data_IF_878642823705
#
_entry.id   IF_878642823705
#
_cell.length_a   1.000
_cell.length_b   1.000
_cell.length_c   1.000
_cell.angle_alpha   90.00
_cell.angle_beta   90.00
_cell.angle_gamma   90.00
#
_symmetry.space_group_name_H-M   'P 1'
#
loop_
_entity.id
_entity.type
_entity.pdbx_description
1 polymer ?
#
# COMPACT_ATOMS: atom_id res chain seq x y z
N UNK A 1 27.26 10.64 15.48
CA UNK A 1 28.72 11.10 14.58
C UNK A 1 27.69 12.31 13.59
N UNK A 2 27.48 13.07 13.15
CA UNK A 2 26.56 13.83 12.39
C UNK A 2 27.45 14.31 11.45
N UNK A 3 27.42 13.76 10.06
CA UNK A 3 27.91 14.24 9.05
C UNK A 3 26.73 15.14 7.95
N UNK A 4 27.69 16.40 8.03
CA UNK A 4 26.78 17.00 6.92
C UNK A 4 26.90 16.95 5.40
N UNK A 5 25.85 16.50 4.83
CA UNK A 5 25.41 16.90 3.39
C UNK A 5 24.97 18.03 2.25
N UNK A 6 25.51 19.12 2.49
CA UNK A 6 24.74 19.70 0.65
C UNK A 6 23.44 20.40 0.92
N UNK A 7 22.97 21.18 1.15
CA UNK A 7 22.14 22.43 1.27
C UNK A 7 20.64 22.07 0.77
N UNK A 8 19.80 21.14 1.22
CA UNK A 8 18.33 21.42 1.77
C UNK A 8 17.87 20.76 3.10
N UNK A 9 18.15 21.91 3.99
CA UNK A 9 17.52 21.58 5.18
C UNK A 9 16.08 22.25 4.97
N UNK A 10 15.05 21.26 4.71
CA UNK A 10 13.69 20.95 5.51
C UNK A 10 13.73 20.82 6.51
N UNK A 11 13.94 21.26 7.44
CA UNK A 11 13.93 21.00 9.04
C UNK A 11 12.76 20.69 9.19
N UNK A 12 12.44 19.59 9.70
CA UNK A 12 11.60 19.14 10.52
C UNK A 12 11.69 19.22 12.16
N UNK A 13 10.62 20.29 12.26
CA UNK A 13 10.93 20.93 13.29
C UNK A 13 10.15 22.52 13.61
N UNK A 14 8.66 22.22 14.28
CA UNK A 14 8.45 23.01 14.96
C UNK A 14 8.68 24.70 14.64
N UNK A 15 7.50 25.53 13.74
CA UNK A 15 6.82 26.28 13.64
C UNK A 15 6.06 26.61 14.95
N UNK A 16 6.94 26.69 16.12
CA UNK A 16 6.31 27.46 17.23
C UNK A 16 7.54 28.35 17.92
N UNK A 17 7.78 29.51 17.23
CA UNK A 17 7.94 30.42 18.17
C UNK A 17 7.27 31.72 18.46
N UNK A 18 6.58 31.78 19.52
CA UNK A 18 6.49 32.54 20.53
C UNK A 18 4.54 32.54 20.22
N UNK A 19 3.97 31.61 20.75
CA UNK A 19 2.38 31.81 21.30
C UNK A 19 2.48 30.35 22.36
N UNK A 20 2.44 30.61 23.32
CA UNK A 20 2.09 29.39 24.95
C UNK A 20 1.27 28.45 24.41
N UNK A 21 1.99 27.09 24.16
CA UNK A 21 0.47 26.27 23.80
C UNK A 21 0.06 25.86 25.64
N UNK A 22 -1.03 26.77 25.91
CA UNK A 22 -1.91 25.76 26.87
C UNK A 22 -2.91 24.87 26.24
N UNK A 23 -2.62 23.34 27.41
CA UNK A 23 -4.12 22.28 26.48
C UNK A 23 -5.43 23.45 27.28
N UNK A 24 -6.06 23.19 26.65
CA UNK A 24 -7.44 24.00 26.94
C UNK A 24 -8.43 22.36 27.07
N UNK A 25 -8.93 22.44 27.97
CA UNK A 25 -10.57 21.44 28.01
C UNK A 25 -11.45 21.43 26.79
N UNK A 26 -12.09 20.33 26.66
CA UNK A 26 -12.77 19.90 25.55
C UNK A 26 -14.12 20.68 25.96
N UNK A 27 -14.74 21.75 26.40
CA UNK A 27 -15.61 22.45 26.61
C UNK A 27 -15.74 23.79 26.47
N UNK A 28 -15.32 24.39 25.46
CA UNK A 28 -15.44 25.92 24.36
C UNK A 28 -15.90 26.11 23.37
N UNK A 29 -16.59 26.99 22.46
CA UNK A 29 -17.04 26.84 21.26
C UNK A 29 -15.66 27.62 20.63
N UNK A 30 -15.64 26.57 19.25
CA UNK A 30 -14.47 26.70 18.42
C UNK A 30 -14.53 27.97 17.36
N UNK A 31 -15.73 28.79 17.43
CA UNK A 31 -16.20 29.77 16.58
C UNK A 31 -15.54 31.26 16.54
N UNK A 32 -14.63 31.52 17.83
CA UNK A 32 -13.69 32.42 17.85
C UNK A 32 -12.48 32.11 17.74
N UNK A 33 -11.61 31.20 17.14
CA UNK A 33 -10.08 31.06 16.54
C UNK A 33 -9.69 32.02 15.13
N UNK A 34 -9.10 32.89 15.66
CA UNK A 34 -7.99 33.48 14.40
C UNK A 34 -7.21 32.51 13.08
N UNK A 35 -7.84 32.32 12.06
CA UNK A 35 -6.68 31.50 11.55
C UNK A 35 -4.99 32.21 11.10
N UNK A 36 -3.94 31.72 11.00
CA UNK A 36 -3.07 32.90 11.26
C UNK A 36 -2.17 32.48 9.95
N UNK A 37 -3.30 32.99 8.66
CA UNK A 37 -2.70 32.96 7.69
C UNK A 37 -3.92 33.59 6.77
N UNK A 38 -3.38 34.46 5.66
CA UNK A 38 -4.48 35.35 5.15
C UNK A 38 -4.73 34.30 3.64
N UNK A 39 -5.96 34.48 3.43
CA UNK A 39 -6.56 33.57 2.65
C UNK A 39 -6.18 34.48 0.84
N UNK A 40 -6.12 34.21 -0.10
CA UNK A 40 -5.80 34.35 -1.50
C UNK A 40 -7.34 35.06 -1.73
N UNK A 41 -7.58 36.34 -2.84
CA UNK A 41 -8.91 37.06 -2.80
C UNK A 41 -9.60 35.80 -4.20
N UNK A 42 -10.29 35.56 -3.64
CA UNK A 42 -11.05 34.27 -4.38
C UNK A 42 -12.26 33.54 -3.66
N UNK A 43 -11.40 33.12 -2.21
CA UNK A 43 -12.81 32.01 -1.06
C UNK A 43 -13.26 33.37 -0.38
N UNK A 44 -14.40 33.45 -0.75
CA UNK A 44 -15.51 33.90 0.23
C UNK A 44 -15.73 32.56 0.89
N UNK A 45 -15.43 32.71 2.00
CA UNK A 45 -15.98 31.95 3.65
C UNK A 45 -17.29 32.67 3.49
N UNK A 46 -18.08 31.50 3.37
CA UNK A 46 -19.02 31.81 4.08
C UNK A 46 -19.61 31.36 5.41
N UNK A 47 -19.45 32.21 6.53
CA UNK A 47 -18.95 31.92 7.86
C UNK A 47 -20.71 30.76 9.01
N UNK A 48 -21.51 30.62 7.74
CA UNK A 48 -22.84 30.04 8.33
C UNK A 48 -22.76 28.78 7.39
N UNK A 49 -22.25 28.24 6.15
CA UNK A 49 -22.19 27.38 5.94
C UNK A 49 -21.07 26.88 6.32
N UNK A 50 -20.87 25.30 6.74
CA UNK A 50 -20.25 24.51 7.34
C UNK A 50 -19.43 23.77 5.86
N UNK A 51 -18.43 23.95 5.57
CA UNK A 51 -17.56 23.33 4.21
C UNK A 51 -17.71 22.42 4.38
N UNK A 52 -18.02 21.37 3.91
CA UNK A 52 -17.78 20.01 3.90
C UNK A 52 -16.81 19.74 3.59
N UNK A 53 -15.87 20.12 2.77
CA UNK A 53 -14.66 19.76 1.89
C UNK A 53 -13.79 20.95 1.84
N UNK A 54 -12.41 21.73 1.71
CA UNK A 54 -11.42 22.26 2.25
C UNK A 54 -11.13 21.65 0.22
N UNK A 55 -10.78 22.70 -0.52
CA UNK A 55 -10.09 22.02 -2.10
C UNK A 55 -9.19 23.09 -2.09
N UNK A 56 -7.89 22.96 -2.58
CA UNK A 56 -6.40 23.78 -2.60
C UNK A 56 -6.06 23.08 -4.05
N UNK A 57 -5.93 23.80 -5.46
CA UNK A 57 -5.74 23.01 -6.74
C UNK A 57 -6.80 21.67 -6.49
N UNK A 58 -5.88 20.65 -7.38
CA UNK A 58 -6.53 19.20 -6.98
C UNK A 58 -6.53 18.62 -5.75
N UNK A 59 -6.32 19.11 -4.47
CA UNK A 59 -5.99 18.25 -3.06
C UNK A 59 -7.33 18.94 -2.78
N UNK A 60 -7.87 17.98 -2.12
CA UNK A 60 -9.11 17.90 -1.54
C UNK A 60 -9.00 17.38 -0.01
N UNK A 61 -9.87 18.19 1.14
CA UNK A 61 -9.35 17.65 2.75
C UNK A 61 -10.97 18.10 3.16
N UNK A 62 -11.75 16.48 3.38
CA UNK A 62 -13.26 16.25 3.86
C UNK A 62 -13.17 16.16 5.37
N UNK A 63 -13.81 17.68 5.66
CA UNK A 63 -14.33 17.66 7.22
C UNK A 63 -15.33 16.94 7.86
N UNK A 64 -16.49 17.07 6.64
CA UNK A 64 -17.33 16.16 7.14
C UNK A 64 -17.43 14.68 6.79
N UNK A 65 -17.43 13.87 7.72
CA UNK A 65 -17.09 12.37 7.83
C UNK A 65 -18.68 11.78 7.75
N UNK A 66 -19.31 12.67 6.75
CA UNK A 66 -20.68 12.03 6.34
C UNK A 66 -20.57 10.62 5.11
N UNK A 67 -21.37 9.85 5.36
CA UNK A 67 -21.24 8.66 4.19
C UNK A 67 -22.81 8.45 4.05
N UNK A 68 -23.51 7.75 2.67
CA UNK A 68 -22.73 7.65 1.44
C UNK A 68 -22.03 9.04 0.87
N UNK A 69 -20.63 8.86 0.22
CA UNK A 69 -19.85 10.19 -0.05
C UNK A 69 -20.05 10.14 -1.72
N UNK A 70 -20.01 11.15 -2.14
CA UNK A 70 -19.46 11.13 -4.13
C UNK A 70 -18.58 10.91 -4.01
N UNK A 71 -17.18 11.42 -3.20
CA UNK A 71 -15.65 10.75 -3.76
C UNK A 71 -15.29 9.69 -3.70
N UNK A 72 -15.97 8.79 -2.64
CA UNK A 72 -15.71 7.13 -2.96
C UNK A 72 -16.85 6.35 -3.11
N UNK A 73 -16.73 5.97 -5.04
CA UNK A 73 -17.91 5.18 -5.44
C UNK A 73 -17.00 3.59 -5.33
N UNK A 74 -17.97 3.23 -5.61
CA UNK A 74 -18.22 1.13 -5.38
C UNK A 74 -18.25 0.80 -6.67
N UNK A 75 -17.49 -0.33 -6.63
CA UNK A 75 -17.87 -0.97 -8.36
C UNK A 75 -17.92 -2.94 -8.15
N UNK A 76 -18.29 -3.32 -8.19
CA UNK A 76 -18.69 -4.56 -8.64
C UNK A 76 -18.08 -5.51 -9.83
N UNK A 77 -17.12 -6.50 -9.89
CA UNK A 77 -17.02 -7.26 -10.44
C UNK A 77 -17.25 -9.14 -10.12
N UNK A 78 -17.48 -9.51 -11.39
CA UNK A 78 -17.99 -10.92 -11.13
C UNK A 78 -17.77 -11.68 -12.19
N UNK A 79 -17.86 -13.12 -12.28
CA UNK A 79 -17.01 -13.92 -13.38
C UNK A 79 -18.47 -13.53 -14.50
N UNK A 80 -19.14 -13.54 -14.49
CA UNK A 80 -20.65 -12.87 -15.37
C UNK A 80 -19.80 -11.67 -16.40
N UNK A 81 -19.35 -10.59 -15.46
CA UNK A 81 -19.08 -9.27 -16.43
C UNK A 81 -17.60 -9.07 -15.92
N UNK A 82 -16.64 -9.67 -15.84
CA UNK A 82 -15.30 -9.63 -15.52
C UNK A 82 -14.42 -8.34 -15.94
N UNK A 83 -15.04 -7.56 -17.39
CA UNK A 83 -14.27 -6.86 -17.84
C UNK A 83 -15.15 -5.37 -17.32
N UNK A 84 -16.36 -5.73 -17.09
CA UNK A 84 -17.47 -3.87 -17.25
C UNK A 84 -17.73 -4.09 -15.67
N UNK A 85 -17.45 -3.36 -15.01
CA UNK A 85 -17.82 -2.41 -14.14
C UNK A 85 -19.15 -2.36 -13.63
N UNK A 86 -19.77 -2.90 -12.81
CA UNK A 86 -21.37 -2.57 -12.08
C UNK A 86 -20.77 -1.79 -11.06
N UNK A 87 -21.41 -0.29 -10.99
CA UNK A 87 -21.63 0.36 -10.20
C UNK A 87 -22.60 -0.09 -8.82
N UNK A 88 -21.56 0.32 -7.39
CA UNK A 88 -22.81 0.18 -6.64
C UNK A 88 -23.36 1.46 -5.48
N UNK A 89 -24.50 1.42 -5.68
CA UNK A 89 -24.81 2.29 -5.00
C UNK A 89 -25.29 2.21 -3.70
N UNK A 90 -24.73 3.07 -2.64
CA UNK A 90 -24.89 2.62 -1.34
C UNK A 90 -26.12 3.72 -0.52
N UNK A 91 -27.02 3.64 0.04
CA UNK A 91 -28.00 4.70 0.19
C UNK A 91 -27.22 4.98 2.04
N UNK A 92 -28.09 5.20 2.39
CA UNK A 92 -28.26 5.69 4.20
C UNK A 92 -28.97 3.86 4.61
N UNK A 93 -30.12 3.55 4.16
CA UNK A 93 -30.58 2.76 3.98
C UNK A 93 -30.52 1.06 3.47
N UNK A 94 -30.95 0.04 3.71
CA UNK A 94 -30.79 -1.07 2.57
C UNK A 94 -31.44 -0.93 1.30
N UNK A 95 -33.08 0.01 1.22
CA UNK A 95 -33.48 0.21 0.11
C UNK A 95 -33.20 0.83 -0.23
N UNK A 96 -32.45 1.59 -0.30
CA UNK A 96 -31.68 2.93 -1.03
C UNK A 96 -30.13 2.30 -1.37
N UNK A 97 -29.77 1.26 -0.96
CA UNK A 97 -28.70 0.67 -2.37
C UNK A 97 -29.07 -0.44 -3.22
N UNK A 98 -28.44 -0.60 -4.26
CA UNK A 98 -28.81 -0.94 -5.67
C UNK A 98 -28.34 -2.02 -5.89
N UNK A 99 -27.78 -3.45 -4.68
CA UNK A 99 -27.11 -4.29 -4.70
C UNK A 99 -27.99 -5.58 -5.13
N UNK A 100 -29.40 -5.40 -5.23
CA UNK A 100 -30.00 -6.20 -5.68
C UNK A 100 -30.14 -6.47 -7.05
N UNK A 101 -29.68 -5.49 -7.86
CA UNK A 101 -29.93 -5.09 -8.95
C UNK A 101 -28.44 -5.39 -10.09
N UNK A 102 -27.60 -5.47 -9.36
CA UNK A 102 -26.28 -6.09 -9.87
C UNK A 102 -26.21 -7.54 -9.70
N UNK A 103 -25.38 -8.21 -10.11
CA UNK A 103 -25.03 -9.42 -9.73
C UNK A 103 -24.20 -10.36 -8.93
N UNK A 104 -24.21 -9.71 -7.62
CA UNK A 104 -23.82 -9.69 -6.19
C UNK A 104 -24.71 -11.00 -5.94
N UNK A 105 -23.94 -11.86 -5.42
CA UNK A 105 -23.93 -12.89 -5.01
C UNK A 105 -23.73 -13.13 -3.78
N UNK A 106 -24.55 -13.19 -1.83
CA UNK A 106 -24.04 -13.59 -1.18
C UNK A 106 -23.64 -14.26 -0.23
N UNK A 107 -24.05 -15.89 -1.52
CA UNK A 107 -23.58 -16.74 -1.29
C UNK A 107 -22.05 -17.43 -1.67
N UNK A 108 -21.46 -16.34 -2.83
CA UNK A 108 -20.11 -16.57 -3.10
C UNK A 108 -19.00 -15.51 -1.56
N UNK A 109 -17.92 -16.23 -2.06
CA UNK A 109 -16.58 -15.74 -1.49
C UNK A 109 -16.80 -13.92 -2.50
N UNK A 110 -16.69 -13.00 -1.21
CA UNK A 110 -16.11 -11.74 -1.62
C UNK A 110 -14.71 -11.19 -0.95
N UNK A 111 -14.40 -10.33 -2.03
CA UNK A 111 -12.82 -9.81 -2.43
C UNK A 111 -13.04 -8.25 -1.93
N UNK A 112 -12.38 -7.22 -1.47
CA UNK A 112 -12.78 -6.42 -1.69
C UNK A 112 -11.48 -5.27 -1.99
N UNK A 113 -11.21 -4.94 -3.09
CA UNK A 113 -9.51 -4.28 -3.21
C UNK A 113 -9.70 -2.33 -2.95
N UNK A 114 -8.68 -2.20 -2.12
CA UNK A 114 -8.78 -0.89 -1.78
C UNK A 114 -7.20 -0.25 -2.67
N UNK A 115 -7.04 1.05 -3.93
CA UNK A 115 -6.45 1.08 -3.75
C UNK A 115 -5.91 2.11 -2.93
N UNK A 116 -4.00 2.56 -3.38
CA UNK A 116 -3.00 3.95 -2.06
C UNK A 116 -3.46 5.14 -2.67
N UNK A 117 -2.39 5.80 -2.17
CA UNK A 117 -2.24 7.17 -2.83
C UNK A 117 -2.21 7.38 -4.56
N UNK A 118 -2.21 8.46 -5.17
CA UNK A 118 -2.06 8.93 -6.39
C UNK A 118 -2.54 7.75 -6.95
N UNK A 119 -3.63 7.21 -7.06
CA UNK A 119 -3.76 5.82 -8.16
C UNK A 119 -5.51 6.01 -7.62
N UNK A 120 -6.16 5.02 -8.72
CA UNK A 120 -7.29 4.51 -8.90
C UNK A 120 -7.51 2.89 -8.77
N UNK A 121 -8.72 2.58 -9.17
CA UNK A 121 -9.41 1.26 -8.96
C UNK A 121 -8.85 0.61 -10.24
N UNK A 122 -8.07 1.22 -11.58
CA UNK A 122 -7.68 0.66 -12.26
C UNK A 122 -6.14 0.68 -12.58
N UNK A 123 -5.56 0.87 -11.24
CA UNK A 123 -4.17 0.39 -10.98
C UNK A 123 -3.78 -1.01 -11.54
N UNK A 124 -3.22 -0.89 -12.53
CA UNK A 124 -2.51 -2.41 -12.91
C UNK A 124 -2.76 -3.60 -12.25
N UNK A 125 -1.58 -3.10 -10.98
CA UNK A 125 -1.65 -4.46 -10.37
C UNK A 125 -2.75 -4.92 -9.57
N UNK A 126 -3.27 -4.34 -9.35
CA UNK A 126 -4.61 -4.19 -8.68
C UNK A 126 -5.89 -4.78 -9.59
N UNK A 127 -5.84 -4.66 -10.52
CA UNK A 127 -6.46 -5.00 -11.65
C UNK A 127 -6.34 -6.61 -12.31
N UNK A 128 -4.60 -7.37 -12.04
CA UNK A 128 -4.29 -8.13 -12.20
C UNK A 128 -4.88 -9.11 -10.67
N UNK A 129 -4.81 -8.56 -9.92
CA UNK A 129 -5.88 -9.23 -8.61
C UNK A 129 -7.24 -9.81 -9.35
N UNK A 130 -7.86 -9.05 -9.28
CA UNK A 130 -9.32 -9.36 -10.15
C UNK A 130 -9.46 -9.96 -11.05
N UNK A 131 -8.70 -10.09 -12.20
CA UNK A 131 -8.62 -10.81 -13.05
C UNK A 131 -8.31 -12.48 -12.68
N UNK A 132 -6.88 -12.51 -11.97
CA UNK A 132 -6.67 -13.53 -11.12
C UNK A 132 -8.08 -14.55 -10.76
N UNK A 133 -8.41 -13.62 -9.93
CA UNK A 133 -9.75 -14.38 -9.29
C UNK A 133 -10.91 -14.57 -10.17
N UNK A 134 -11.25 -13.74 -11.29
CA UNK A 134 -12.13 -14.29 -12.01
C UNK A 134 -12.24 -15.79 -13.10
N UNK A 135 -10.46 -15.70 -13.53
CA UNK A 135 -10.21 -16.64 -14.01
C UNK A 135 -10.97 -17.90 -13.58
N UNK A 136 -10.58 -18.16 -12.07
CA UNK A 136 -10.16 -19.39 -11.83
C UNK A 136 -12.17 -19.69 -10.91
N UNK A 137 -12.20 -18.67 -9.87
CA UNK A 137 -13.23 -18.44 -8.97
C UNK A 137 -14.32 -17.73 -9.24
N UNK A 138 -15.80 -18.32 -8.86
CA UNK A 138 -16.62 -17.47 -9.10
C UNK A 138 -16.48 -16.79 -7.35
N UNK A 139 -16.03 -15.36 -7.74
CA UNK A 139 -16.14 -14.36 -6.38
C UNK A 139 -16.79 -13.28 -6.99
N UNK A 140 -17.09 -12.48 -5.82
CA UNK A 140 -18.01 -11.06 -5.84
C UNK A 140 -16.34 -10.30 -5.44
N UNK A 141 -16.40 -9.34 -6.62
CA UNK A 141 -14.69 -8.86 -6.37
C UNK A 141 -15.43 -6.93 -6.64
N UNK A 142 -15.43 -6.77 -5.06
CA UNK A 142 -15.51 -5.05 -4.95
C UNK A 142 -14.21 -4.18 -5.20
N UNK A 143 -14.10 -3.14 -5.86
CA UNK A 143 -13.13 -2.22 -5.44
C UNK A 143 -13.92 -0.77 -5.18
N UNK A 144 -13.35 -0.31 -4.22
CA UNK A 144 -12.98 1.30 -3.71
C UNK A 144 -12.72 2.05 -4.01
N UNK A 145 -12.91 3.57 -5.40
CA UNK A 145 -12.30 4.10 -5.73
C UNK A 145 -12.39 5.19 -5.03
N UNK A 146 -11.77 5.86 -4.23
CA UNK A 146 -11.14 7.13 -3.65
C UNK A 146 -10.35 7.81 -4.33
N UNK A 147 -9.87 7.58 -5.31
CA UNK A 147 -8.98 8.37 -6.39
C UNK A 147 -9.25 10.15 -6.13
N UNK A 148 -10.52 10.71 -5.87
CA UNK A 148 -10.41 11.79 -5.56
C UNK A 148 -9.72 12.52 -4.39
N UNK A 149 -9.76 11.78 -3.58
CA UNK A 149 -9.62 12.02 -2.30
C UNK A 149 -7.73 11.38 -2.03
N UNK A 150 -7.50 10.80 -2.87
CA UNK A 150 -6.00 10.59 -2.87
C UNK A 150 -5.09 11.11 -4.35
N UNK A 151 -5.36 11.95 -4.96
CA UNK A 151 -4.34 12.66 -5.66
C UNK A 151 -3.20 13.18 -5.51
N UNK A 152 -2.12 12.97 -6.20
CA UNK A 152 -0.72 13.77 -5.86
C UNK A 152 -1.25 15.24 -6.37
N UNK A 153 0.15 16.30 -6.06
CA UNK A 153 0.91 15.48 -4.91
C UNK A 153 0.53 16.19 -3.34
N UNK A 154 -1.06 16.05 -2.88
CA UNK A 154 -1.95 16.12 -1.58
C UNK A 154 -1.47 15.22 -0.68
N UNK A 155 -0.42 14.39 -0.60
CA UNK A 155 -0.47 13.39 0.57
C UNK A 155 -0.75 13.43 1.80
N UNK A 156 -0.79 14.58 2.50
CA UNK A 156 -0.93 14.77 3.84
C UNK A 156 -2.87 15.33 4.03
N UNK A 157 -3.30 15.99 2.47
CA UNK A 157 -4.95 15.47 2.17
C UNK A 157 -5.53 14.15 2.13
N UNK A 158 -4.93 13.25 1.62
CA UNK A 158 -5.10 11.74 1.18
C UNK A 158 -5.38 11.16 2.81
N UNK A 159 -3.68 11.48 3.43
CA UNK A 159 -3.42 11.12 4.94
C UNK A 159 -4.94 11.43 5.54
N UNK A 160 -5.01 12.49 5.54
CA UNK A 160 -6.77 12.86 6.61
C UNK A 160 -7.55 12.46 6.08
N UNK A 161 -8.26 11.60 4.84
CA UNK A 161 -9.42 11.05 4.48
C UNK A 161 -9.29 9.82 4.30
N UNK A 162 -8.42 9.03 4.69
CA UNK A 162 -8.17 7.83 4.83
C UNK A 162 -9.20 7.38 6.29
N UNK A 163 -9.18 7.86 7.06
CA UNK A 163 -10.74 7.82 7.84
C UNK A 163 -11.78 7.87 7.35
N UNK A 164 -12.50 9.03 6.85
CA UNK A 164 -13.17 9.20 6.24
C UNK A 164 -13.78 7.82 5.74
N UNK A 165 -12.66 7.71 4.46
CA UNK A 165 -12.46 6.73 3.41
C UNK A 165 -13.10 5.23 3.53
N UNK A 166 -12.63 4.52 5.48
CA UNK A 166 -12.00 3.62 5.83
C UNK A 166 -13.87 3.18 6.66
N UNK A 167 -14.49 4.61 7.24
CA UNK A 167 -16.05 4.69 7.60
C UNK A 167 -16.63 4.63 6.03
N UNK A 168 -16.79 5.36 5.35
CA UNK A 168 -17.70 4.56 3.99
C UNK A 168 -17.95 3.52 3.63
N UNK A 169 -16.78 2.98 3.11
CA UNK A 169 -15.66 1.73 2.88
C UNK A 169 -16.90 0.68 3.85
N UNK A 170 -17.08 0.95 5.26
CA UNK A 170 -17.50 0.08 6.23
C UNK A 170 -18.96 -0.06 5.85
N UNK A 171 -20.02 0.87 5.00
CA UNK A 171 -21.12 0.89 4.56
C UNK A 171 -20.98 -0.33 3.60
N UNK A 172 -20.13 -0.26 2.44
CA UNK A 172 -20.07 -1.46 1.89
C UNK A 172 -20.62 -3.01 2.41
N UNK A 173 -19.36 -2.86 3.26
CA UNK A 173 -19.27 -4.16 3.94
C UNK A 173 -20.64 -4.76 4.83
N UNK A 174 -21.31 -3.65 5.46
CA UNK A 174 -22.88 -3.38 6.32
C UNK A 174 -23.94 -4.02 5.23
N UNK A 175 -23.74 -3.09 3.93
CA UNK A 175 -24.55 -3.64 3.01
C UNK A 175 -24.52 -5.32 2.32
N UNK A 176 -23.36 -5.83 2.06
CA UNK A 176 -23.35 -7.09 1.77
C UNK A 176 -23.42 -7.94 2.93
N UNK A 177 -23.80 -7.91 4.11
CA UNK A 177 -23.98 -8.59 4.99
C UNK A 177 -24.97 -8.55 5.40
N UNK A 178 -26.08 -7.47 5.42
CA UNK A 178 -27.51 -7.30 5.28
C UNK A 178 -28.14 -8.42 4.43
N UNK A 179 -27.10 -8.79 3.24
CA UNK A 179 -27.48 -9.97 2.32
C UNK A 179 -27.20 -11.18 2.61
N UNK A 180 -26.43 -11.62 3.53
CA UNK A 180 -25.62 -13.01 4.04
C UNK A 180 -24.66 -12.65 4.11
N UNK A 181 -24.02 -12.03 3.00
CA UNK A 181 -22.11 -12.60 3.01
C UNK A 181 -21.78 -12.63 4.34
N UNK A 182 -20.55 -13.50 4.37
CA UNK A 182 -19.95 -13.87 5.34
C UNK A 182 -18.39 -14.09 5.16
N UNK A 183 -18.56 -14.64 4.16
CA UNK A 183 -17.09 -14.75 3.84
C UNK A 183 -16.45 -13.36 2.77
N UNK A 184 -15.89 -12.77 3.58
CA UNK A 184 -15.43 -11.39 3.46
C UNK A 184 -13.98 -11.15 3.35
N UNK A 185 -13.17 -10.79 2.55
CA UNK A 185 -11.42 -10.57 1.93
C UNK A 185 -11.34 -9.22 1.68
N UNK A 186 -10.51 -8.46 2.99
CA UNK A 186 -10.10 -7.26 2.37
C UNK A 186 -8.61 -7.05 2.33
N UNK A 187 -8.70 -6.34 0.85
CA UNK A 187 -7.28 -6.54 0.64
C UNK A 187 -6.90 -4.44 -0.18
N UNK A 188 -5.51 -4.18 0.99
CA UNK A 188 -5.55 -2.78 1.12
C UNK A 188 -4.19 -2.94 0.57
N UNK A 189 -3.75 -1.71 -0.42
CA UNK A 189 -2.38 -1.64 -1.33
C UNK A 189 -2.13 0.07 -0.41
N UNK A 190 -0.60 -0.08 0.25
CA UNK A 190 -0.33 1.09 0.25
C UNK A 190 -0.90 1.84 1.55
N UNK A 191 -1.81 3.22 1.25
CA UNK A 191 -2.36 4.01 1.86
C UNK A 191 -3.82 3.43 1.80
N UNK A 192 -3.98 2.09 0.96
CA UNK A 192 -5.29 1.43 1.07
C UNK A 192 -5.19 0.33 2.49
N UNK A 193 -4.01 0.29 3.07
CA UNK A 193 -4.30 -1.12 3.90
C UNK A 193 -4.50 -0.48 5.25
N UNK A 194 -4.21 0.80 5.26
CA UNK A 194 -4.90 1.69 6.57
C UNK A 194 -6.27 1.89 6.46
N UNK A 195 -6.72 2.14 4.99
CA UNK A 195 -7.87 2.74 4.44
C UNK A 195 -9.08 1.24 5.54
N UNK A 196 -7.90 -0.01 5.02
CA UNK A 196 -8.64 -1.35 5.62
C UNK A 196 -9.04 -1.26 7.51
N UNK A 197 -7.73 -0.66 7.99
CA UNK A 197 -8.01 -0.60 9.40
C UNK A 197 -9.17 0.17 9.58
N UNK A 198 -9.35 1.30 9.13
CA UNK A 198 -10.18 2.50 9.60
C UNK A 198 -11.89 1.54 8.83
N UNK A 199 -11.74 0.96 8.12
CA UNK A 199 -13.03 0.19 7.99
C UNK A 199 -13.51 -1.04 9.16
N UNK A 200 -11.78 -1.64 9.22
CA UNK A 200 -12.41 -2.43 10.67
C UNK A 200 -13.01 -2.12 11.72
N UNK A 201 -12.25 -0.78 11.90
CA UNK A 201 -12.39 0.04 12.98
C UNK A 201 -14.18 0.46 13.21
N UNK A 202 -14.74 0.77 11.92
CA UNK A 202 -15.96 1.23 12.35
C UNK A 202 -17.33 -0.03 12.09
N UNK A 203 -16.29 -1.50 11.94
CA UNK A 203 -17.02 -2.20 11.90
C UNK A 203 -17.34 -2.83 12.88
N UNK A 204 -16.71 -2.19 13.88
CA UNK A 204 -16.56 -2.96 15.72
C UNK A 204 -17.77 -2.89 16.05
N UNK A 205 -18.44 -3.89 17.10
CA UNK A 205 -17.51 -5.11 17.55
C UNK A 205 -17.44 -6.51 16.54
N UNK A 206 -17.87 -6.47 15.02
CA UNK A 206 -17.69 -7.50 14.05
C UNK A 206 -16.24 -7.00 13.57
N UNK A 207 -15.63 -8.28 13.52
CA UNK A 207 -14.19 -8.52 12.91
C UNK A 207 -14.35 -9.03 11.44
N UNK A 208 -13.91 -8.54 10.49
CA UNK A 208 -13.83 -9.18 9.14
C UNK A 208 -13.27 -10.71 9.04
N UNK A 209 -13.30 -11.10 8.31
CA UNK A 209 -12.49 -13.00 8.37
C UNK A 209 -10.93 -12.81 8.06
N UNK A 210 -11.30 -11.84 6.95
CA UNK A 210 -9.63 -11.27 6.23
C UNK A 210 -9.52 -10.44 6.14
N UNK A 211 -8.09 -9.42 6.71
CA UNK A 211 -7.22 -8.55 6.03
C UNK A 211 -5.86 -9.01 5.36
N UNK A 212 -5.48 -8.36 4.15
CA UNK A 212 -4.37 -8.31 3.34
C UNK A 212 -3.54 -6.98 3.39
N UNK A 213 -2.79 -6.94 3.99
CA UNK A 213 -1.91 -5.24 3.48
C UNK A 213 -1.28 -5.53 2.67
N UNK A 214 -1.12 -5.29 1.69
CA UNK A 214 0.02 -4.94 0.38
C UNK A 214 0.74 -3.59 0.75
N UNK A 215 2.08 -4.16 1.14
CA UNK A 215 3.07 -3.08 1.58
C UNK A 215 2.45 -1.52 2.01
N UNK A 216 1.73 -1.41 3.03
CA UNK A 216 1.38 -0.93 3.85
C UNK A 216 2.62 0.69 4.30
N UNK A 217 1.84 1.62 3.80
CA UNK A 217 2.51 2.70 3.69
C UNK A 217 3.11 3.18 4.89
N UNK A 218 4.35 3.69 4.75
CA UNK A 218 5.11 4.23 5.94
C UNK A 218 5.45 5.86 6.38
N UNK A 219 5.07 6.54 5.41
CA UNK A 219 4.79 8.36 5.69
C UNK A 219 3.79 8.59 6.54
N UNK A 220 3.83 8.79 7.80
CA UNK A 220 2.08 9.06 8.98
C UNK A 220 2.00 7.82 9.45
N UNK A 221 2.43 6.99 9.74
CA UNK A 221 2.26 5.72 10.57
C UNK A 221 3.22 5.09 11.34
N UNK A 222 4.58 6.24 11.36
CA UNK A 222 5.20 5.38 12.31
C UNK A 222 5.18 5.48 13.99
N UNK A 223 4.61 6.42 14.00
CA UNK A 223 4.03 6.84 16.05
C UNK A 223 2.69 6.80 15.68
N UNK A 224 2.13 6.27 14.83
CA UNK A 224 0.23 5.87 14.67
C UNK A 224 0.32 4.80 15.61
N UNK A 225 -1.15 4.94 16.52
CA UNK A 225 -1.72 4.05 17.38
C UNK A 225 -1.97 2.56 16.56
N UNK A 226 -2.50 1.66 17.69
CA UNK A 226 -3.02 0.35 16.83
C UNK A 226 -4.33 0.80 16.00
N UNK A 227 -5.14 1.86 16.75
CA UNK A 227 -6.33 1.71 16.02
C UNK A 227 -6.24 2.99 14.73
N UNK A 228 -5.18 3.21 14.48
CA UNK A 228 -5.04 4.23 13.64
C UNK A 228 -3.69 3.48 12.36
N UNK A 229 -3.56 2.84 12.43
CA UNK A 229 -3.08 1.74 11.61
C UNK A 229 -3.17 0.56 11.34
N UNK A 230 -2.75 -0.43 9.80
CA UNK A 230 -2.92 -1.18 10.01
C UNK A 230 -2.34 -2.48 11.26
N UNK A 231 -3.11 -2.94 11.67
CA UNK A 231 -3.35 -4.20 12.61
C UNK A 231 -3.24 -5.25 12.65
N UNK A 232 -2.68 -6.42 13.30
CA UNK A 232 -3.74 -8.02 13.59
C UNK A 232 -4.95 -7.86 14.47
N UNK A 233 -5.24 -6.70 14.76
CA UNK A 233 -6.47 -7.01 16.03
C UNK A 233 -7.66 -6.33 14.84
N UNK A 234 -7.03 -5.72 13.66
CA UNK A 234 -8.39 -5.48 13.21
C UNK A 234 -9.60 -6.76 12.22
N UNK A 235 -8.66 -7.73 12.44
CA UNK A 235 -9.90 -8.70 11.77
C UNK A 235 -9.32 -10.47 12.19
N UNK A 236 -9.83 -11.38 12.17
CA UNK A 236 -9.93 -13.04 12.28
C UNK A 236 -8.34 -12.85 11.86
N UNK A 237 -8.21 -12.42 10.91
CA UNK A 237 -6.63 -12.83 10.16
C UNK A 237 -6.28 -11.95 9.51
N UNK A 238 -4.99 -11.32 9.74
CA UNK A 238 -4.15 -10.37 9.04
C UNK A 238 -2.91 -11.19 8.21
N UNK A 239 -3.11 -10.79 7.28
CA UNK A 239 -1.38 -11.02 6.40
C UNK A 239 -1.08 -9.61 5.69
N UNK A 240 0.18 -9.49 5.57
CA UNK A 240 1.24 -8.67 5.26
C UNK A 240 2.30 -9.10 4.59
N UNK A 241 2.21 -8.05 3.73
CA UNK A 241 3.52 -8.36 2.61
C UNK A 241 4.14 -6.79 2.24
N UNK A 242 5.91 -7.24 3.12
CA UNK A 242 6.70 -6.03 2.80
C UNK A 242 7.34 -6.75 1.50
N UNK A 243 7.98 -5.24 0.65
CA UNK A 243 8.11 -5.25 -0.73
C UNK A 243 9.21 -3.77 -1.15
N UNK A 244 8.72 -2.53 -0.08
CA UNK A 244 9.33 -1.20 -0.12
C UNK A 244 9.16 -0.73 1.17
N UNK A 245 9.66 -1.98 2.43
CA UNK A 245 10.15 -1.26 3.61
C UNK A 245 11.49 0.09 3.92
N UNK A 246 10.93 1.18 4.52
CA UNK A 246 11.64 1.77 4.91
C UNK A 246 11.58 3.35 3.77
N UNK A 247 10.97 3.20 2.96
CA UNK A 247 11.19 3.69 1.70
C UNK A 247 9.52 4.44 1.41
N UNK A 248 8.60 3.40 0.83
CA UNK A 248 6.95 3.46 0.61
C UNK A 248 6.10 3.18 1.47
N UNK A 249 6.82 1.78 1.84
CA UNK A 249 6.36 0.83 2.94
C UNK A 249 6.61 1.17 4.03
N UNK A 250 6.24 0.36 5.26
CA UNK A 250 6.66 0.10 6.76
C UNK A 250 6.98 -1.21 6.65
N UNK A 251 8.06 -1.03 7.55
CA UNK A 251 9.14 -2.51 8.47
C UNK A 251 8.44 -3.30 9.44
N UNK A 252 7.94 -2.68 9.84
CA UNK A 252 6.85 -2.52 11.12
C UNK A 252 5.96 -3.79 10.77
N UNK A 253 6.36 -4.75 11.75
CA UNK A 253 4.80 -6.06 11.50
C UNK A 253 3.66 -5.28 12.08
N UNK A 254 2.72 -5.74 11.44
CA UNK A 254 1.41 -5.80 11.06
C UNK A 254 0.38 -7.25 11.16
N UNK A 255 0.63 -7.70 10.69
CA UNK A 255 -0.01 -8.80 10.29
C UNK A 255 -0.02 -10.20 11.78
N UNK A 256 -0.91 -11.08 11.99
CA UNK A 256 -0.89 -12.16 12.09
C UNK A 256 0.38 -12.90 11.85
N UNK A 257 0.64 -12.17 10.61
CA UNK A 257 1.52 -13.18 9.50
C UNK A 257 2.07 -12.07 8.99
N UNK A 258 3.33 -11.56 8.22
CA UNK A 258 4.35 -10.49 7.86
C UNK A 258 5.20 -11.64 7.10
N UNK A 259 5.39 -11.59 5.66
CA UNK A 259 5.96 -11.27 4.68
C UNK A 259 6.82 -10.63 4.13
N UNK A 260 8.11 -10.90 4.32
CA UNK A 260 9.16 -9.72 3.73
C UNK A 260 9.70 -10.76 2.59
N UNK A 261 9.59 -9.93 1.75
CA UNK A 261 9.76 -10.77 0.22
C UNK A 261 10.92 -10.22 -0.59
N UNK A 262 12.21 -10.79 -0.66
CA UNK A 262 13.40 -10.53 -1.07
C UNK A 262 13.64 -9.50 0.05
N UNK A 263 13.94 -9.88 1.29
CA UNK A 263 14.02 -8.88 2.66
C UNK A 263 13.60 -7.59 2.65
N UNK A 264 12.15 -7.21 2.03
CA UNK A 264 11.19 -6.77 2.18
C UNK A 264 11.52 -5.06 1.81
N UNK A 265 12.39 -5.01 1.02
CA UNK A 265 13.37 -3.47 1.37
C UNK A 265 13.17 -3.47 -0.44
N UNK A 266 13.93 -3.92 -1.27
CA UNK A 266 14.38 -4.01 -2.71
C UNK A 266 13.90 -5.71 -3.34
N UNK A 267 13.26 -5.27 -4.69
CA UNK A 267 12.82 -6.53 -5.21
C UNK A 267 13.75 -6.81 -6.83
N UNK A 268 13.84 -7.84 -7.17
CA UNK A 268 14.66 -8.34 -8.40
C UNK A 268 13.86 -7.78 -9.72
N UNK A 269 14.17 -7.07 -10.06
CA UNK A 269 14.08 -6.18 -11.99
C UNK A 269 13.73 -5.27 -11.18
N UNK A 270 13.53 -4.75 -9.97
CA UNK A 270 13.13 -3.00 -10.07
C UNK A 270 14.28 -2.17 -10.51
N UNK A 271 15.56 -2.70 -10.40
CA UNK A 271 16.80 -1.81 -10.32
C UNK A 271 16.87 -1.00 -11.28
N UNK A 272 16.42 -1.78 -12.61
CA UNK A 272 16.47 -0.97 -13.88
C UNK A 272 15.19 -0.11 -14.39
N UNK A 273 14.21 -0.07 -13.47
CA UNK A 273 12.91 0.32 -13.59
C UNK A 273 13.13 2.11 -13.24
N UNK A 274 12.66 3.21 -14.29
CA UNK A 274 12.95 4.30 -14.10
C UNK A 274 11.97 4.89 -12.90
N UNK A 275 11.13 4.19 -12.79
CA UNK A 275 10.40 4.56 -11.47
C UNK A 275 10.48 3.24 -9.92
N UNK A 276 11.82 3.30 -9.79
CA UNK A 276 12.45 2.46 -8.88
C UNK A 276 11.95 2.09 -7.60
N UNK A 277 11.31 2.95 -6.46
CA UNK A 277 10.80 2.79 -5.41
C UNK A 277 8.84 2.36 -5.95
N UNK A 278 8.53 3.14 -6.59
CA UNK A 278 7.37 2.45 -7.33
C UNK A 278 7.28 1.16 -7.55
N UNK A 279 8.67 0.51 -8.73
CA UNK A 279 8.21 -0.75 -8.65
C UNK A 279 8.26 -1.46 -7.59
N UNK A 280 8.93 -1.11 -6.64
CA UNK A 280 9.20 -1.89 -5.31
C UNK A 280 8.16 -2.10 -4.69
N UNK A 281 7.25 -0.94 -4.28
CA UNK A 281 6.06 -0.91 -3.75
C UNK A 281 4.94 -1.20 -4.50
N UNK A 282 4.92 -1.76 -5.81
CA UNK A 282 3.60 -2.19 -6.99
C UNK A 282 4.04 -3.90 -7.05
N UNK A 283 4.65 -4.56 -6.31
CA UNK A 283 5.30 -5.84 -6.42
C UNK A 283 4.73 -6.46 -5.65
N UNK A 284 4.43 -6.25 -4.37
CA UNK A 284 3.04 -6.88 -3.22
C UNK A 284 1.76 -7.07 -4.22
N UNK A 285 1.07 -6.59 -4.75
CA UNK A 285 -0.23 -6.61 -5.32
C UNK A 285 0.46 -7.62 -6.53
N UNK A 286 1.32 -7.54 -7.20
CA UNK A 286 1.82 -7.90 -8.15
C UNK A 286 2.01 -9.73 -8.24
N UNK A 287 2.88 -9.63 -6.89
CA UNK A 287 3.06 -11.31 -5.58
C UNK A 287 1.83 -11.52 -5.80
N UNK A 288 0.85 -10.69 -5.04
CA UNK A 288 -0.31 -11.49 -4.46
C UNK A 288 -1.46 -11.87 -5.86
N UNK A 289 -1.31 -11.07 -6.52
CA UNK A 289 -2.55 -11.35 -8.58
C UNK A 289 -1.51 -12.94 -8.46
N UNK A 290 -0.65 -13.22 -8.73
CA UNK A 290 0.03 -14.39 -9.27
C UNK A 290 0.34 -15.36 -8.25
N UNK A 291 0.00 -15.08 -7.14
CA UNK A 291 0.00 -16.16 -5.84
C UNK A 291 -1.73 -17.46 -6.03
N UNK A 292 -2.82 -16.43 -6.82
CA UNK A 292 -3.73 -16.62 -6.94
C UNK A 292 -4.24 -17.73 -7.65
N UNK A 293 -2.99 -18.44 -8.42
CA UNK A 293 -3.28 -19.02 -9.57
C UNK A 293 -2.05 -19.82 -9.63
N UNK A 294 -0.60 -19.56 -9.27
CA UNK A 294 0.75 -19.97 -9.23
C UNK A 294 0.31 -21.49 -8.83
N UNK A 295 1.12 -22.69 -9.90
CA UNK A 295 1.08 -24.01 -9.01
C UNK A 295 2.99 -24.30 -8.08
N UNK A 296 3.64 -22.94 -8.24
CA UNK A 296 4.84 -23.21 -7.54
C UNK A 296 4.66 -22.18 -6.28
N UNK A 297 3.61 -21.71 -5.95
CA UNK A 297 3.63 -20.95 -5.11
C UNK A 297 5.04 -19.73 -4.54
N UNK A 298 4.36 -19.14 -3.24
CA UNK A 298 5.63 -18.24 -2.73
C UNK A 298 5.75 -18.54 -1.28
N UNK A 299 6.95 -19.63 -1.46
CA UNK A 299 7.16 -20.41 0.30
C UNK A 299 8.01 -19.40 0.62
N UNK A 300 7.35 -19.17 2.06
CA UNK A 300 8.50 -18.59 3.07
C UNK A 300 8.66 -19.39 4.17
N UNK A 301 10.21 -19.28 4.65
CA UNK A 301 10.62 -19.83 5.93
C UNK A 301 10.85 -19.08 6.95
N UNK A 302 10.40 -19.20 8.36
CA UNK A 302 10.12 -18.67 9.48
C UNK A 302 11.43 -18.03 9.68
N UNK A 303 11.11 -16.59 10.46
CA UNK A 303 11.94 -16.00 11.04
C UNK A 303 11.70 -15.44 12.33
N UNK A 304 12.86 -14.87 13.19
CA UNK A 304 12.11 -15.06 14.75
C UNK A 304 11.62 -13.51 14.36
N UNK A 305 12.26 -12.50 13.80
CA UNK A 305 11.68 -11.18 13.58
C UNK A 305 12.12 -10.60 12.57
N UNK A 306 11.96 -9.46 11.60
CA UNK A 306 12.82 -8.43 10.88
C UNK A 306 14.07 -8.21 11.33
N UNK A 307 13.86 -8.17 12.32
CA UNK A 307 15.63 -7.50 13.06
C UNK A 307 16.64 -8.87 12.77
N UNK A 308 15.89 -9.86 13.20
CA UNK A 308 16.91 -11.08 13.14
C UNK A 308 16.99 -11.61 11.85
N UNK A 309 16.62 -11.07 10.51
CA UNK A 309 16.82 -10.83 9.18
C UNK A 309 17.87 -10.10 8.79
N UNK A 310 18.02 -8.52 9.35
CA UNK A 310 18.56 -7.55 8.87
C UNK A 310 20.13 -7.97 9.57
N UNK A 311 20.30 -8.67 10.69
CA UNK A 311 21.19 -8.96 11.12
C UNK A 311 21.85 -10.74 10.47
N UNK A 312 21.30 -10.99 9.58
CA UNK A 312 21.69 -12.15 8.81
C UNK A 312 21.60 -13.27 9.49
N UNK A 313 20.92 -13.39 10.50
CA UNK A 313 20.63 -14.69 11.51
C UNK A 313 19.65 -15.35 11.16
N UNK A 314 18.62 -15.67 9.90
CA UNK A 314 18.22 -15.81 9.78
C UNK A 314 17.57 -17.19 7.82
N UNK A 315 18.59 -18.19 9.25
CA UNK A 315 18.62 -19.17 7.90
C UNK A 315 17.29 -19.81 7.15
N UNK A 316 17.43 -20.25 5.90
CA UNK A 316 16.47 -20.78 5.25
C UNK A 316 15.61 -22.21 6.61
N UNK A 317 14.87 -22.30 7.21
CA UNK A 317 14.15 -23.25 7.98
C UNK A 317 12.71 -23.97 7.00
N UNK A 318 12.41 -25.15 7.54
CA UNK A 318 11.37 -25.51 7.66
C UNK A 318 10.27 -25.84 9.14
N UNK A 319 9.03 -25.60 9.07
CA UNK A 319 8.23 -25.93 7.68
C UNK A 319 7.94 -24.39 7.48
N UNK A 320 8.12 -24.21 5.94
CA UNK A 320 8.02 -23.13 4.64
C UNK A 320 6.76 -23.01 4.73
N UNK A 321 5.35 -21.57 4.82
CA UNK A 321 5.07 -21.52 4.72
C UNK A 321 3.86 -20.63 3.57
N UNK A 322 3.12 -21.35 2.91
CA UNK A 322 2.77 -20.62 1.35
C UNK A 322 2.39 -19.01 1.94
N UNK A 323 2.44 -17.82 1.03
CA UNK A 323 2.20 -16.69 0.81
C UNK A 323 1.28 -16.83 -0.01
N UNK A 324 0.28 -15.82 -0.10
CA UNK A 324 -0.81 -15.68 -0.97
C UNK A 324 -1.95 -15.81 -0.64
N UNK A 325 -3.22 -15.70 -1.51
CA UNK A 325 -4.66 -16.22 -1.19
C UNK A 325 -4.52 -17.21 -0.23
N UNK A 326 -3.72 -18.44 -0.61
CA UNK A 326 -4.13 -19.84 -0.06
C UNK A 326 -3.46 -19.90 1.75
N UNK A 327 -2.76 -18.47 2.31
CA UNK A 327 -1.95 -18.72 3.33
C UNK A 327 -2.69 -19.10 4.41
N UNK A 328 -2.51 -20.06 5.25
CA UNK A 328 -3.42 -20.66 6.51
C UNK A 328 -3.94 -19.60 6.99
N UNK A 329 -4.49 -19.38 7.79
CA UNK A 329 -5.20 -18.47 8.39
C UNK A 329 -4.81 -18.70 10.06
N UNK A 330 -4.41 -20.08 10.52
CA UNK A 330 -3.51 -20.55 11.32
C UNK A 330 -1.80 -19.89 12.05
N UNK A 331 -1.66 -19.34 10.30
CA UNK A 331 -0.07 -19.30 10.25
C UNK A 331 0.06 -17.85 11.17
N UNK A 332 1.46 -17.68 11.95
CA UNK A 332 1.78 -16.61 12.61
C UNK A 332 3.06 -16.50 12.57
N UNK A 333 3.79 -15.14 12.69
CA UNK A 333 5.09 -14.75 12.94
C UNK A 333 5.44 -14.46 11.15
N UNK A 334 6.98 -13.86 11.79
CA UNK A 334 7.80 -12.93 10.13
C UNK A 334 8.09 -14.49 9.44
N UNK A 335 7.76 -14.27 8.10
CA UNK A 335 8.26 -15.19 6.83
C UNK A 335 9.09 -14.40 5.70
N UNK A 336 10.29 -14.96 5.57
CA UNK A 336 10.94 -14.39 4.27
C UNK A 336 10.95 -15.38 3.03
N UNK A 337 10.63 -14.44 2.51
CA UNK A 337 10.01 -14.77 0.74
C UNK A 337 10.98 -14.42 -0.33
N UNK A 338 11.45 -15.53 -1.12
CA UNK A 338 12.23 -15.30 -2.35
C UNK A 338 11.86 -15.87 -3.62
N UNK A 339 12.02 -14.36 -4.89
CA UNK A 339 11.14 -14.33 -5.78
C UNK A 339 12.20 -14.40 -6.87
N UNK A 340 11.54 -14.95 -7.91
CA UNK A 340 12.47 -14.41 -9.34
C UNK A 340 12.25 -12.91 -9.77
N UNK A 341 13.33 -12.64 -10.73
CA UNK A 341 13.06 -10.82 -10.97
C UNK A 341 12.53 -11.47 -12.14
N UNK A 342 11.71 -11.68 -12.85
CA UNK A 342 10.47 -11.66 -13.89
C UNK A 342 9.67 -12.47 -13.60
N UNK A 343 8.48 -12.31 -14.37
CA UNK A 343 7.31 -13.45 -14.44
C UNK A 343 7.28 -15.01 -15.11
N UNK A 344 6.77 -15.69 -14.46
CA UNK A 344 6.39 -16.03 -13.51
C UNK A 344 7.10 -16.00 -12.09
N UNK A 345 7.07 -14.86 -11.16
CA UNK A 345 7.37 -14.75 -9.84
C UNK A 345 7.79 -15.41 -8.98
N UNK A 346 6.73 -16.72 -8.95
CA UNK A 346 6.53 -17.73 -7.55
C UNK A 346 7.68 -18.26 -8.36
N UNK A 347 8.70 -18.17 -7.14
CA UNK A 347 10.17 -19.42 -6.87
C UNK A 347 10.07 -21.10 -6.54
N UNK A 348 8.81 -21.06 -6.26
CA UNK A 348 8.43 -22.82 -5.11
C UNK A 348 8.88 -22.70 -3.91
N UNK A 349 9.20 -23.70 -3.11
CA UNK A 349 10.04 -23.83 -1.64
C UNK A 349 11.39 -23.54 -2.01
N UNK A 350 11.76 -23.06 -1.14
CA UNK A 350 13.71 -22.24 -0.67
C UNK A 350 13.90 -23.67 -0.45
N UNK A 351 15.00 -24.17 -1.57
CA UNK A 351 16.16 -25.25 -1.05
C UNK A 351 17.33 -24.77 -1.21
N UNK A 352 17.53 -23.56 -1.03
CA UNK A 352 18.72 -23.12 -1.22
C UNK A 352 19.61 -22.72 -0.74
N UNK A 353 21.18 -22.45 0.00
CA UNK A 353 22.05 -22.04 1.18
C UNK A 353 21.17 -21.15 1.59
N UNK A 354 21.62 -20.65 2.78
CA UNK A 354 21.63 -19.51 3.72
C UNK A 354 21.73 -18.18 2.92
N UNK A 355 20.78 -17.46 3.02
CA UNK A 355 20.79 -15.89 2.58
C UNK A 355 22.10 -15.50 3.30
N UNK A 356 23.07 -15.56 3.02
CA UNK A 356 24.35 -14.86 3.45
C UNK A 356 23.98 -13.27 2.71
N UNK A 357 23.78 -12.51 3.74
CA UNK A 357 23.77 -11.48 4.20
C UNK A 357 25.12 -10.93 4.28
N UNK A 358 25.39 -10.58 2.77
CA UNK A 358 27.17 -10.62 2.46
C UNK A 358 27.99 -9.40 3.61
N UNK A 359 28.32 -10.25 4.68
CA UNK A 359 29.26 -10.22 5.78
C UNK A 359 30.64 -9.27 5.10
N UNK A 360 31.13 -10.01 4.23
CA UNK A 360 32.58 -9.89 3.31
C UNK A 360 32.05 -9.44 1.81
N UNK A 361 32.18 -8.15 1.53
CA UNK A 361 31.60 -7.79 -0.44
C UNK A 361 32.14 -9.04 -1.08
N UNK A 362 31.90 -8.85 -2.25
CA UNK A 362 32.61 -9.66 -3.53
C UNK A 362 33.66 -9.22 -3.63
N UNK A 363 34.77 -10.15 -3.34
CA UNK A 363 36.08 -9.72 -3.49
C UNK A 363 36.42 -9.24 -4.86
N UNK A 364 35.75 -9.02 -5.49
CA UNK A 364 35.88 -9.34 -7.36
C UNK A 364 34.27 -8.53 -7.92
N UNK A 365 34.60 -7.14 -7.57
CA UNK A 365 33.55 -6.11 -8.58
C UNK A 365 33.77 -6.35 -9.50
N UNK A 366 34.25 -6.14 -9.97
CA UNK A 366 34.42 -6.46 -11.41
C UNK A 366 33.82 -7.37 -12.53
N UNK A 367 34.14 -9.13 -11.85
CA UNK A 367 33.20 -9.41 -12.94
C UNK A 367 32.15 -9.54 -12.09
N UNK A 368 31.17 -9.00 -11.24
CA UNK A 368 29.49 -8.57 -11.45
C UNK A 368 29.40 -7.68 -12.27
N UNK A 369 30.16 -6.39 -12.38
CA UNK A 369 29.78 -5.48 -12.83
C UNK A 369 29.62 -6.14 -14.76
N UNK A 370 30.77 -6.42 -14.63
CA UNK A 370 30.56 -7.20 -16.65
C UNK A 370 29.51 -8.11 -16.47
N UNK A 371 28.75 -9.05 -15.28
CA UNK A 371 27.78 -9.83 -15.66
C UNK A 371 26.59 -9.27 -15.83
N UNK A 372 26.69 -8.29 -15.09
CA UNK A 372 25.24 -7.59 -15.41
C UNK A 372 25.01 -6.23 -16.75
N UNK A 373 26.37 -5.82 -16.94
CA UNK A 373 26.24 -5.35 -18.27
C UNK A 373 25.92 -6.29 -19.45
N UNK A 374 26.38 -7.45 -19.42
CA UNK A 374 26.00 -8.31 -20.44
C UNK A 374 24.92 -8.93 -20.63
N UNK A 375 24.21 -8.84 -19.82
CA UNK A 375 22.54 -9.14 -19.81
C UNK A 375 21.79 -7.86 -19.63
N UNK A 376 22.07 -7.06 -20.03
CA UNK A 376 21.48 -5.39 -19.98
C UNK A 376 21.35 -4.86 -21.34
N UNK A 377 22.51 -5.39 -22.47
CA UNK A 377 22.40 -5.46 -24.09
C UNK A 377 21.11 -6.59 -24.31
N UNK A 378 20.85 -7.55 -23.92
CA UNK A 378 18.95 -8.21 -24.55
C UNK A 378 18.01 -7.81 -24.18
N UNK A 379 18.11 -6.74 -23.22
CA UNK A 379 16.58 -6.10 -22.69
C UNK A 379 16.13 -5.22 -23.49
N UNK A 380 17.23 -4.40 -24.56
CA UNK A 380 16.68 -3.92 -25.55
C UNK A 380 15.64 -3.83 -26.25
N UNK A 381 15.20 -5.22 -26.50
CA UNK A 381 13.85 -4.96 -27.72
C UNK A 381 12.82 -4.85 -27.40
N UNK A 382 12.10 -4.61 -25.86
CA UNK A 382 11.09 -4.53 -25.80
C UNK A 382 10.31 -2.86 -25.55
N UNK A 383 11.09 -2.19 -25.97
CA UNK A 383 10.98 -0.65 -25.77
C UNK A 383 10.40 0.21 -27.16
N UNK A 384 9.44 -0.26 -28.43
CA UNK A 384 9.46 0.60 -29.05
C UNK A 384 7.96 0.92 -29.21
N UNK A 385 6.89 0.93 -28.81
CA UNK A 385 5.47 0.95 -28.97
C UNK A 385 5.11 2.16 -27.83
N UNK A 386 5.99 3.25 -27.11
CA UNK A 386 5.67 4.18 -25.80
C UNK A 386 5.81 5.70 -26.28
N UNK A 387 6.77 5.96 -27.33
CA UNK A 387 6.92 7.33 -27.51
C UNK A 387 6.59 8.30 -28.72
N UNK A 388 5.35 8.57 -28.48
CA UNK A 388 5.16 9.81 -29.49
C UNK A 388 4.83 10.76 -28.33
N UNK A 389 5.72 11.96 -28.26
CA UNK A 389 5.60 13.16 -27.33
C UNK A 389 6.96 13.98 -26.97
N UNK A 390 7.34 14.71 -28.27
CA UNK A 390 8.50 15.41 -28.35
C UNK A 390 8.34 16.69 -27.00
N UNK A 391 9.94 16.59 -26.28
CA UNK A 391 10.31 17.50 -25.62
C UNK A 391 11.88 17.04 -25.24
N UNK A 392 12.58 17.25 -26.36
CA UNK A 392 14.27 17.28 -25.78
C UNK A 392 14.56 18.24 -24.12
N UNK A 393 14.87 17.59 -22.93
CA UNK A 393 16.08 18.55 -22.31
C UNK A 393 16.98 17.49 -21.48
N UNK A 394 18.18 17.56 -21.98
CA UNK A 394 19.15 16.82 -21.20
C UNK A 394 19.68 17.45 -19.82
N UNK A 395 19.20 17.06 -18.64
CA UNK A 395 19.96 17.75 -17.75
C UNK A 395 19.51 16.91 -16.53
N UNK A 396 20.09 15.53 -16.71
CA UNK A 396 19.87 14.56 -15.26
C UNK A 396 21.15 14.16 -14.83
N UNK A 397 22.14 14.10 -15.62
CA UNK A 397 23.48 13.49 -15.10
C UNK A 397 24.24 13.53 -14.09
N UNK A 398 24.01 14.81 -13.19
CA UNK A 398 24.96 15.33 -12.07
C UNK A 398 24.22 15.15 -11.14
N UNK A 399 22.68 15.01 -11.02
CA UNK A 399 22.13 14.28 -9.75
C UNK A 399 22.45 13.03 -9.29
N UNK A 400 22.35 11.89 -10.47
CA UNK A 400 22.44 10.44 -10.51
C UNK A 400 24.03 9.95 -9.93
N UNK A 401 24.48 11.00 -10.45
CA UNK A 401 26.41 10.30 -9.44
C UNK A 401 26.43 10.72 -8.23
N UNK A 402 25.69 11.63 -7.01
CA UNK A 402 25.35 12.34 -5.77
C UNK A 402 25.21 10.93 -5.29
N UNK A 403 23.84 10.55 -6.44
CA UNK A 403 23.17 9.76 -5.08
C UNK A 403 23.71 8.27 -5.37
N UNK A 404 24.97 7.64 -6.74
CA UNK A 404 25.87 6.96 -6.75
C UNK A 404 26.81 6.53 -5.37
N UNK A 405 27.53 7.67 -5.43
CA UNK A 405 28.59 7.89 -4.21
C UNK A 405 27.77 8.10 -2.33
N UNK A 406 26.80 8.36 -2.52
CA UNK A 406 26.04 8.49 -1.31
C UNK A 406 25.85 6.84 -0.89
N UNK A 407 25.22 6.70 -1.43
CA UNK A 407 24.67 5.03 -1.22
C UNK A 407 25.76 3.96 -0.73
N UNK A 408 27.53 4.05 -2.25
CA UNK A 408 28.48 3.54 -1.82
C UNK A 408 28.88 3.42 -0.48
N UNK A 409 28.90 5.09 0.04
CA UNK A 409 29.49 5.72 1.37
C UNK A 409 28.41 5.00 2.81
N UNK A 410 27.24 4.81 2.28
CA UNK A 410 25.97 4.05 3.66
C UNK A 410 27.20 2.90 3.42
N UNK A 411 26.65 1.97 2.64
CA UNK A 411 27.39 0.60 2.18
C UNK A 411 28.57 0.32 3.27
N UNK A 412 29.40 0.90 2.89
CA UNK A 412 31.02 0.96 3.50
C UNK A 412 30.68 1.35 5.09
N UNK A 413 29.96 2.61 5.67
CA UNK A 413 30.04 2.66 6.69
C UNK A 413 28.77 1.73 7.94
N UNK A 414 28.82 0.86 7.36
CA UNK A 414 26.88 0.43 8.07
C UNK A 414 27.53 -1.02 8.29
N UNK A 415 28.11 -1.92 7.38
CA UNK A 415 29.01 -2.95 7.35
C UNK A 415 30.31 -3.55 7.50
N UNK A 416 31.19 -1.85 7.99
CA UNK A 416 32.10 -2.62 8.32
C UNK A 416 33.60 -2.66 7.21
#
# INVERSE_FOLDING_TARGET
MVVFWGSWLVVFGLLCTSIKCQIVPDTEDYQNFPLPFKISPGAELNPYRRQQALSFGACKIHFDMKCPNDDITFYLYTKRQPQTAESVILGSRLLESNLRDTHFDPRKPTKIIIHGYNSDMDLSALVEIRKEYLKTQDNNIFTVDWSPLAQGPCYPGALWNIRHVGKCSAQLVERIREFGAEDIHVIGFSLGAHVANFLAISLRPYLLPRITGLDPALPGFVTANTDEKLDKSDAHFVDVYHTNAFMQGKAEESGHVDFYVNGGVLQPGCWAEPRFFACNHHRAPIYFAESINTHKGFWGWPCPSYLTFITGSCPPLDPQVIMGEFVNSTSQGVYLVITESVPPYAAGKYEGPSIEIIKEGPTDWEKYENEILDNADELQYLDRDLYDTDTTSTTSRPFFKGIREGLGRFFEHTLG
#
